data_IF_109058312444
#
_entry.id   IF_109058312444
#
_cell.length_a   1.000
_cell.length_b   1.000
_cell.length_c   1.000
_cell.angle_alpha   90.00
_cell.angle_beta   90.00
_cell.angle_gamma   90.00
#
_symmetry.space_group_name_H-M   'P 1'
#
loop_
_entity.id
_entity.type
_entity.pdbx_description
1 polymer ?
#
# COMPACT_ATOMS: atom_id res chain seq x y z
N UNK A 1 -4.95 46.93 33.02
CA UNK A 1 -6.16 46.64 31.60
C UNK A 1 -6.43 45.08 31.09
N UNK A 2 -5.99 44.28 32.35
CA UNK A 2 -6.14 42.35 31.57
C UNK A 2 -6.90 41.92 30.46
N UNK A 3 -6.47 41.87 29.28
CA UNK A 3 -7.46 41.48 28.13
C UNK A 3 -7.35 39.89 28.30
N UNK A 4 -7.88 39.44 28.94
CA UNK A 4 -8.23 37.81 29.12
C UNK A 4 -9.32 37.63 28.22
N UNK A 5 -9.17 37.03 27.08
CA UNK A 5 -8.93 36.47 25.74
C UNK A 5 -9.52 34.75 25.53
N UNK A 6 -10.30 34.49 26.20
CA UNK A 6 -11.16 32.73 26.24
C UNK A 6 -10.75 32.31 25.15
N UNK A 7 -9.61 30.92 25.20
CA UNK A 7 -9.49 29.92 24.37
C UNK A 7 -9.88 29.10 23.52
N UNK A 8 -11.43 29.58 23.94
CA UNK A 8 -12.92 28.45 23.44
C UNK A 8 -13.45 28.71 21.98
N UNK A 9 -12.65 29.64 21.12
CA UNK A 9 -13.16 30.07 20.01
C UNK A 9 -12.48 29.61 19.02
N UNK A 10 -11.84 28.57 18.77
CA UNK A 10 -11.12 27.86 17.83
C UNK A 10 -11.32 26.85 17.09
N UNK A 11 -12.33 25.96 17.44
CA UNK A 11 -12.57 24.84 17.35
C UNK A 11 -14.01 24.56 16.41
N UNK A 12 -14.41 25.61 15.20
CA UNK A 12 -15.35 25.66 14.93
C UNK A 12 -15.30 25.98 13.26
N UNK A 13 -13.44 25.49 12.39
CA UNK A 13 -13.93 25.84 11.25
C UNK A 13 -13.17 24.99 10.28
N UNK A 14 -13.14 23.24 10.55
CA UNK A 14 -12.62 22.66 9.80
C UNK A 14 -13.66 21.02 9.58
N UNK A 15 -14.85 21.45 9.13
CA UNK A 15 -15.78 20.44 8.45
C UNK A 15 -16.00 20.95 6.90
N UNK A 16 -15.42 20.53 6.31
CA UNK A 16 -15.56 20.37 4.76
C UNK A 16 -14.00 19.56 4.22
N UNK A 17 -14.06 18.56 4.18
CA UNK A 17 -12.80 17.96 3.14
C UNK A 17 -12.95 16.83 2.40
N UNK A 18 -13.39 16.72 1.13
CA UNK A 18 -13.78 15.23 0.13
C UNK A 18 -13.53 13.96 0.27
N UNK A 19 -14.22 13.00 0.25
CA UNK A 19 -14.17 12.06 0.27
C UNK A 19 -12.52 11.19 0.42
N UNK A 20 -12.22 11.04 1.49
CA UNK A 20 -10.96 9.61 1.26
C UNK A 20 -11.50 8.59 1.66
N UNK A 21 -10.78 7.55 1.32
CA UNK A 21 -11.13 5.91 1.34
C UNK A 21 -10.49 5.57 2.67
N UNK A 22 -12.50 5.17 3.46
CA UNK A 22 -11.90 4.14 4.76
C UNK A 22 -11.43 3.59 5.40
N UNK A 23 -9.49 4.34 5.88
CA UNK A 23 -8.25 3.64 6.71
C UNK A 23 -7.66 4.54 7.44
N UNK A 24 -8.64 4.64 8.38
CA UNK A 24 -8.25 5.86 9.44
C UNK A 24 -7.71 4.79 10.63
N UNK A 25 -6.47 4.44 10.01
CA UNK A 25 -5.13 4.00 11.13
C UNK A 25 -5.12 5.83 11.85
N UNK A 26 -5.90 5.62 13.33
CA UNK A 26 -5.69 6.75 14.25
C UNK A 26 -3.85 7.06 14.26
N UNK A 27 -3.76 7.37 14.11
CA UNK A 27 -1.90 8.24 14.67
C UNK A 27 -2.64 8.84 15.92
N UNK A 28 -1.64 7.72 16.31
CA UNK A 28 -1.34 8.12 18.39
C UNK A 28 -0.81 9.51 18.60
N UNK A 29 -1.88 10.88 18.87
CA UNK A 29 -1.22 12.08 19.33
C UNK A 29 -0.18 11.69 20.74
N UNK A 30 0.75 11.83 20.26
CA UNK A 30 1.97 12.20 21.11
C UNK A 30 1.77 13.56 21.42
N UNK A 31 1.34 14.40 22.69
CA UNK A 31 1.02 15.23 23.17
C UNK A 31 2.17 15.97 23.60
N UNK A 32 3.33 16.83 22.71
CA UNK A 32 4.40 17.53 23.65
C UNK A 32 3.95 19.19 23.00
N UNK A 33 3.81 20.03 23.82
CA UNK A 33 4.11 21.27 23.55
C UNK A 33 4.76 21.90 23.14
N UNK A 34 4.57 22.24 21.97
CA UNK A 34 4.89 23.70 21.00
C UNK A 34 4.76 23.42 20.26
N UNK A 35 4.43 25.24 20.09
CA UNK A 35 3.34 25.52 19.05
C UNK A 35 4.47 25.79 17.69
N UNK A 36 5.29 24.83 16.99
CA UNK A 36 5.71 25.00 15.76
C UNK A 36 5.74 23.36 15.21
N UNK A 37 5.10 23.78 14.16
CA UNK A 37 4.62 22.59 13.00
C UNK A 37 3.73 21.04 13.53
N UNK A 38 2.85 21.23 13.56
CA UNK A 38 2.11 20.12 13.28
C UNK A 38 2.30 19.42 12.31
N UNK A 39 3.48 19.10 12.15
CA UNK A 39 3.33 17.55 11.15
C UNK A 39 3.36 16.39 11.45
N UNK A 40 1.83 15.88 12.13
CA UNK A 40 1.44 14.66 12.58
C UNK A 40 2.58 13.92 12.13
N UNK A 41 3.64 13.32 13.05
CA UNK A 41 4.74 12.69 12.83
C UNK A 41 3.83 10.64 12.74
N UNK A 42 3.02 10.51 12.06
CA UNK A 42 2.72 9.22 11.69
C UNK A 42 3.89 8.25 11.69
N UNK A 43 4.25 7.83 12.71
CA UNK A 43 5.55 6.73 12.62
C UNK A 43 4.85 5.20 12.33
N UNK A 44 4.95 4.34 11.32
CA UNK A 44 5.23 3.33 11.14
C UNK A 44 5.60 2.16 12.41
N UNK A 45 4.55 1.51 12.69
CA UNK A 45 4.98 0.15 13.87
C UNK A 45 6.36 -0.48 13.65
N UNK A 46 6.62 -0.95 14.38
CA UNK A 46 7.92 -1.93 14.05
C UNK A 46 7.78 -2.86 13.33
N UNK A 47 9.17 -2.59 12.19
CA UNK A 47 9.29 -3.54 11.42
C UNK A 47 8.76 -3.15 9.82
N UNK A 48 7.93 -1.99 9.87
CA UNK A 48 6.95 -1.82 8.68
C UNK A 48 7.92 -0.10 8.51
N UNK A 49 7.86 -0.10 7.04
CA UNK A 49 9.10 1.12 6.68
C UNK A 49 8.18 2.06 6.00
N UNK A 50 8.44 3.57 6.58
CA UNK A 50 7.81 4.08 5.81
C UNK A 50 8.09 5.34 4.36
N UNK A 51 7.07 5.38 4.06
CA UNK A 51 7.24 6.09 2.64
C UNK A 51 6.06 7.10 1.97
N UNK A 52 5.51 8.08 1.16
CA UNK A 52 4.98 8.78 1.06
C UNK A 52 3.90 9.12 2.00
N UNK A 53 3.73 8.75 3.41
CA UNK A 53 2.70 8.65 4.21
C UNK A 53 1.83 7.21 4.50
N UNK A 54 2.80 6.20 3.82
CA UNK A 54 1.93 4.91 4.20
C UNK A 54 3.06 4.32 4.70
N UNK A 55 2.74 2.93 4.90
CA UNK A 55 3.38 1.81 6.15
C UNK A 55 3.65 0.43 4.99
N UNK A 56 5.02 0.01 4.72
CA UNK A 56 4.81 -1.31 4.12
C UNK A 56 5.75 -2.20 4.59
N UNK A 57 5.29 -3.30 4.87
CA UNK A 57 5.64 -4.44 5.27
C UNK A 57 5.89 -5.54 4.39
N UNK A 58 7.09 -6.62 4.67
CA UNK A 58 7.83 -7.51 3.97
C UNK A 58 7.40 -8.70 4.38
N UNK A 59 6.68 -9.85 3.55
CA UNK A 59 6.17 -11.15 4.24
C UNK A 59 7.64 -11.73 3.54
N UNK A 60 8.05 -11.69 4.61
CA UNK A 60 9.12 -13.00 3.71
C UNK A 60 8.81 -14.46 3.94
N UNK A 61 8.15 -14.83 4.54
CA UNK A 61 7.54 -16.35 4.38
C UNK A 61 7.20 -16.63 3.03
N UNK A 62 7.62 -17.58 2.37
CA UNK A 62 6.84 -18.25 0.79
C UNK A 62 5.69 -18.39 1.00
N UNK A 63 4.45 -17.49 0.54
CA UNK A 63 3.30 -17.98 0.51
C UNK A 63 2.38 -17.63 -1.18
N UNK A 64 1.12 -18.42 -1.04
CA UNK A 64 0.21 -18.26 -2.08
C UNK A 64 -0.32 -16.32 -2.18
N UNK A 65 -0.79 -16.07 -3.21
CA UNK A 65 -1.08 -14.70 -3.47
C UNK A 65 -2.55 -14.98 -2.08
N UNK A 66 -3.47 -15.77 -2.21
CA UNK A 66 -4.50 -15.63 -1.03
C UNK A 66 -4.08 -15.69 0.03
N UNK A 67 -2.70 -16.55 0.88
CA UNK A 67 -2.44 -16.34 1.85
C UNK A 67 -1.56 -15.65 2.44
N UNK A 68 -0.55 -14.86 1.71
CA UNK A 68 0.01 -13.42 1.06
C UNK A 68 -0.50 -12.54 1.89
N UNK A 69 -1.74 -12.08 1.39
CA UNK A 69 -3.21 -11.22 1.55
C UNK A 69 -3.80 -11.55 2.47
N UNK A 70 -3.76 -12.59 2.75
CA UNK A 70 -4.94 -12.82 4.48
C UNK A 70 -3.53 -12.82 5.70
N UNK A 71 -2.07 -12.70 4.99
CA UNK A 71 -1.31 -12.45 6.45
C UNK A 71 -1.12 -11.00 6.22
N UNK A 72 -1.50 -10.24 5.28
CA UNK A 72 -1.62 -8.67 5.37
C UNK A 72 -2.52 -8.11 6.04
N UNK A 73 -3.94 -8.89 5.28
CA UNK A 73 -5.16 -8.78 6.20
C UNK A 73 -5.08 -8.36 8.00
N UNK A 74 -4.44 -10.11 8.69
CA UNK A 74 -3.85 -9.66 9.63
C UNK A 74 -3.25 -8.94 10.82
N UNK A 75 -2.73 -7.90 10.11
CA UNK A 75 -2.25 -6.84 10.40
C UNK A 75 -2.60 -5.55 10.49
N UNK A 76 -4.03 -5.39 10.06
CA UNK A 76 -4.65 -4.52 9.16
C UNK A 76 -4.34 -3.82 7.97
N UNK A 77 -4.10 -4.50 7.61
CA UNK A 77 -3.49 -4.09 5.91
C UNK A 77 -3.89 -4.54 4.83
N UNK A 78 -3.63 -4.83 3.40
CA UNK A 78 -3.99 -5.36 2.43
C UNK A 78 -2.33 -5.75 1.55
N UNK A 79 -2.08 -6.51 0.56
CA UNK A 79 -1.38 -6.51 -0.45
C UNK A 79 -1.36 -5.48 -1.06
N UNK A 80 0.25 -4.64 -1.42
CA UNK A 80 0.18 -3.16 -2.19
C UNK A 80 -0.65 -2.71 -2.91
N UNK A 81 -1.05 -1.69 -2.97
CA UNK A 81 -1.75 -1.33 -4.13
C UNK A 81 -0.48 -0.25 -5.02
N UNK A 82 0.26 -0.37 -5.91
CA UNK A 82 1.42 0.58 -6.65
C UNK A 82 0.28 1.40 -8.07
N UNK A 83 0.61 2.80 -7.32
CA UNK A 83 -0.32 3.91 -7.52
C UNK A 83 1.06 5.31 -8.47
N UNK A 84 1.93 4.87 -8.46
CA UNK A 84 2.85 6.04 -8.85
C UNK A 84 4.29 5.04 -8.90
N UNK A 85 5.09 5.73 -9.99
CA UNK A 85 6.21 5.40 -10.17
C UNK A 85 7.17 5.88 -8.53
N UNK A 86 7.34 6.29 -7.99
CA UNK A 86 7.88 6.71 -6.97
C UNK A 86 7.65 5.33 -5.80
N UNK A 87 6.65 5.03 -5.69
CA UNK A 87 5.89 4.03 -5.07
C UNK A 87 6.87 2.56 -5.81
N UNK A 88 6.75 2.53 -6.76
CA UNK A 88 7.39 1.39 -7.80
C UNK A 88 8.96 1.40 -7.51
N UNK A 89 9.40 2.38 -7.52
CA UNK A 89 11.25 2.77 -7.08
C UNK A 89 11.37 2.23 -5.61
N UNK A 90 10.39 3.15 -5.34
CA UNK A 90 10.83 2.11 -3.04
C UNK A 90 10.64 1.14 -3.23
N UNK A 91 9.53 0.19 -3.38
CA UNK A 91 9.54 -1.26 -3.48
C UNK A 91 10.94 -1.79 -3.88
N UNK A 92 11.17 -1.78 -4.90
CA UNK A 92 12.16 -1.77 -5.91
C UNK A 92 13.71 -1.98 -5.19
N UNK A 93 13.57 -0.65 -4.38
CA UNK A 93 14.63 -0.30 -3.45
C UNK A 93 14.72 -1.69 -1.68
N UNK A 94 13.55 -2.20 -1.60
CA UNK A 94 13.12 -3.08 -0.35
C UNK A 94 13.82 -4.01 -0.92
N UNK A 95 13.69 -4.76 -2.30
CA UNK A 95 13.66 -5.76 -2.56
C UNK A 95 15.35 -6.23 -2.90
N UNK A 96 15.45 -7.54 -2.54
CA UNK A 96 16.69 -7.93 -3.34
C UNK A 96 15.36 -9.06 -4.30
N UNK A 97 16.76 -10.33 -4.70
CA UNK A 97 16.27 -10.48 -6.44
C UNK A 97 15.28 -11.94 -5.93
N UNK A 98 14.62 -12.06 -5.25
CA UNK A 98 13.44 -12.52 -4.82
C UNK A 98 12.52 -12.19 -5.64
N UNK A 99 10.94 -12.94 -5.39
CA UNK A 99 10.13 -12.58 -6.06
C UNK A 99 8.85 -11.67 -5.14
N UNK A 100 8.05 -11.32 -5.49
CA UNK A 100 6.71 -10.94 -4.30
C UNK A 100 5.78 -10.44 -4.98
N UNK A 101 4.70 -11.03 -4.49
CA UNK A 101 2.87 -10.60 -4.35
C UNK A 101 2.68 -9.07 -4.49
N UNK A 102 2.46 -8.38 -5.55
CA UNK A 102 1.53 -7.17 -5.48
C UNK A 102 -0.22 -7.62 -5.30
N UNK A 103 -0.86 -6.42 -4.78
CA UNK A 103 -2.37 -6.56 -4.46
C UNK A 103 -3.16 -6.45 -5.69
N UNK A 104 -2.48 -7.01 -7.28
CA UNK A 104 -3.32 -6.85 -8.12
C UNK A 104 -3.75 -8.44 -8.96
N UNK A 105 -4.84 -8.12 -9.51
CA UNK A 105 -5.24 -9.67 -9.55
C UNK A 105 -6.19 -9.41 -10.65
N UNK A 106 -6.45 -10.85 -11.51
CA UNK A 106 -7.42 -10.24 -12.53
C UNK A 106 -8.92 -11.32 -11.83
N UNK A 107 -9.68 -10.68 -11.75
CA UNK A 107 -11.27 -10.77 -11.55
C UNK A 107 -12.36 -10.84 -13.11
N UNK A 108 -12.77 -11.87 -13.18
CA UNK A 108 -13.07 -12.14 -14.61
C UNK A 108 -12.13 -11.75 -15.82
N UNK A 109 -12.65 -11.25 -16.71
CA UNK A 109 -11.70 -10.57 -18.31
C UNK A 109 -11.03 -8.79 -17.59
N UNK A 110 -11.10 -8.86 -16.06
CA UNK A 110 -10.39 -7.36 -15.96
C UNK A 110 -9.12 -7.32 -14.49
N UNK A 111 -8.44 -6.56 -14.58
CA UNK A 111 -7.69 -6.72 -13.73
C UNK A 111 -8.14 -5.90 -12.69
N UNK A 112 -7.97 -6.10 -11.63
CA UNK A 112 -8.32 -5.30 -10.63
C UNK A 112 -7.43 -5.01 -8.86
N UNK A 113 -7.35 -4.23 -8.11
CA UNK A 113 -6.39 -3.95 -7.31
C UNK A 113 -7.20 -4.72 -5.96
N UNK A 114 -6.54 -4.82 -4.73
CA UNK A 114 -7.38 -5.29 -3.79
C UNK A 114 -8.36 -4.43 -2.99
N UNK A 115 -8.09 -3.13 -3.05
CA UNK A 115 -8.78 -1.57 -2.83
C UNK A 115 -10.20 -1.43 -3.88
N UNK A 116 -9.89 -2.96 -4.59
CA UNK A 116 -11.21 -2.33 -5.73
C UNK A 116 -11.28 -2.06 -6.47
N UNK A 117 -10.06 -1.18 -6.58
CA UNK A 117 -10.07 0.01 -8.22
C UNK A 117 -9.82 -1.03 -9.67
N UNK A 118 -10.03 -0.63 -10.64
CA UNK A 118 -9.58 -1.18 -11.93
C UNK A 118 -8.23 -0.36 -12.42
N UNK A 119 -7.68 -1.53 -12.85
CA UNK A 119 -6.25 -1.09 -13.62
C UNK A 119 -6.07 -1.73 -14.70
N UNK A 120 -5.65 -1.09 -16.02
CA UNK A 120 -5.73 -0.69 -17.66
C UNK A 120 -4.13 -1.78 -17.71
N UNK A 121 -4.31 -2.59 -18.09
CA UNK A 121 -3.04 -3.35 -18.33
C UNK A 121 -2.26 -3.16 -19.03
N UNK A 122 -2.61 -1.44 -20.27
CA UNK A 122 -1.69 -1.02 -20.91
C UNK A 122 -0.69 0.08 -19.94
N UNK A 123 -1.26 0.08 -18.65
CA UNK A 123 -0.48 0.89 -17.93
C UNK A 123 0.29 0.15 -16.93
N UNK A 124 1.02 0.57 -16.01
CA UNK A 124 2.10 0.24 -15.10
C UNK A 124 3.37 -0.68 -15.54
N UNK A 125 4.08 -0.88 -14.67
CA UNK A 125 5.77 -1.78 -14.87
C UNK A 125 6.05 -2.77 -15.03
N UNK A 126 4.83 -3.47 -16.46
CA UNK A 126 4.46 -4.52 -16.84
C UNK A 126 6.08 -5.06 -17.26
N UNK A 127 6.35 -6.08 -17.25
CA UNK A 127 7.53 -6.58 -18.43
C UNK A 127 7.10 -6.63 -19.50
N UNK A 128 8.29 -6.64 -20.67
CA UNK A 128 8.08 -6.44 -22.16
C UNK A 128 6.91 -7.88 -22.45
N UNK A 129 5.88 -7.57 -22.86
CA UNK A 129 5.03 -8.96 -23.06
C UNK A 129 3.69 -9.34 -22.29
N UNK A 130 3.86 -8.76 -20.99
CA UNK A 130 3.13 -9.53 -20.04
C UNK A 130 1.94 -8.11 -20.09
N UNK A 131 0.54 -8.26 -19.14
CA UNK A 131 0.32 -9.41 -19.00
C UNK A 131 0.30 -11.20 -19.96
N UNK A 132 0.36 -11.59 -20.37
CA UNK A 132 0.26 -12.68 -21.18
C UNK A 132 -0.36 -14.04 -21.01
N UNK A 133 -0.59 -13.78 -19.52
CA UNK A 133 -1.79 -15.60 -18.95
C UNK A 133 -1.71 -16.73 -19.54
N UNK A 134 0.08 -17.08 -19.33
CA UNK A 134 0.39 -18.04 -19.90
C UNK A 134 0.07 -19.33 -19.38
N UNK A 135 -0.36 -20.49 -20.43
CA UNK A 135 -1.21 -21.56 -19.80
C UNK A 135 -2.65 -21.22 -19.40
N UNK A 136 -2.74 -20.01 -19.77
CA UNK A 136 -4.39 -19.63 -18.82
C UNK A 136 -4.77 -19.65 -17.79
N UNK A 137 -4.32 -19.43 -16.97
CA UNK A 137 -4.51 -19.45 -15.59
C UNK A 137 -3.41 -18.78 -14.71
N UNK A 138 -3.32 -17.57 -15.60
CA UNK A 138 -1.96 -15.98 -14.30
C UNK A 138 -2.40 -15.50 -14.33
N UNK A 139 -3.68 -15.73 -13.06
CA UNK A 139 -4.54 -14.40 -12.91
C UNK A 139 -4.50 -13.51 -11.27
N UNK A 140 -3.02 -13.47 -10.64
CA UNK A 140 -2.15 -12.79 -10.27
C UNK A 140 -1.01 -12.40 -10.38
N UNK A 141 -0.38 -11.08 -9.63
CA UNK A 141 0.47 -10.14 -10.36
C UNK A 141 1.62 -10.40 -8.94
N UNK A 142 3.22 -10.62 -9.27
CA UNK A 142 4.27 -10.64 -8.62
C UNK A 142 4.80 -8.91 -9.15
N UNK A 143 5.97 -8.88 -8.66
CA UNK A 143 6.99 -7.71 -9.01
C UNK A 143 8.35 -9.13 -9.42
N UNK A 144 8.68 -9.60 -10.50
CA UNK A 144 9.69 -10.26 -10.74
C UNK A 144 10.92 -10.01 -11.30
N UNK A 145 11.80 -10.16 -12.46
CA UNK A 145 12.91 -10.08 -12.68
C UNK A 145 13.02 -8.47 -13.00
N UNK A 146 14.53 -7.72 -13.08
CA UNK A 146 14.37 -6.10 -13.18
C UNK A 146 13.10 -5.65 -12.78
N UNK A 147 12.54 -5.57 -11.54
CA UNK A 147 11.43 -5.19 -10.84
C UNK A 147 10.35 -5.22 -11.45
N UNK A 148 10.12 -5.70 -12.98
CA UNK A 148 8.92 -5.68 -13.58
C UNK A 148 7.60 -6.77 -13.21
N UNK A 149 6.45 -6.00 -13.48
CA UNK A 149 5.88 -6.95 -13.04
C UNK A 149 5.58 -7.79 -14.38
N UNK A 150 4.75 -9.35 -13.46
CA UNK A 150 4.45 -10.28 -14.86
C UNK A 150 3.11 -11.10 -13.77
N UNK A 151 2.44 -11.25 -14.67
CA UNK A 151 1.20 -12.47 -14.51
C UNK A 151 1.47 -14.09 -13.92
N UNK A 152 0.92 -14.03 -12.68
CA UNK A 152 1.20 -15.71 -12.12
C UNK A 152 0.25 -16.41 -12.10
N UNK A 153 0.22 -17.86 -12.00
CA UNK A 153 -0.72 -18.33 -11.13
C UNK A 153 -0.76 -18.78 -9.83
N UNK A 154 -1.70 -18.36 -9.16
CA UNK A 154 -1.74 -17.52 -8.03
C UNK A 154 -1.53 -18.37 -6.92
N UNK A 155 -1.20 -19.66 -7.00
CA UNK A 155 -0.86 -20.98 -6.50
C UNK A 155 0.89 -21.04 -6.37
N UNK A 156 1.43 -20.19 -7.16
CA UNK A 156 2.96 -20.19 -6.51
C UNK A 156 2.91 -19.73 -4.65
N UNK A 157 4.31 -20.04 -4.55
CA UNK A 157 4.69 -19.52 -3.40
C UNK A 157 5.90 -18.21 -3.51
N UNK A 158 5.69 -17.32 -2.74
CA UNK A 158 6.86 -16.42 -2.88
C UNK A 158 5.88 -15.26 -2.02
N UNK A 159 6.85 -13.98 -1.64
CA UNK A 159 7.62 -13.33 -0.14
C UNK A 159 6.22 -12.31 -1.37
N UNK A 160 5.99 -11.46 -0.36
CA UNK A 160 4.67 -10.43 -0.49
C UNK A 160 5.01 -8.71 0.28
N UNK A 161 4.42 -7.80 -0.49
CA UNK A 161 4.49 -6.51 0.22
C UNK A 161 2.44 -6.59 0.45
N UNK A 162 2.85 -5.89 1.89
CA UNK A 162 1.13 -5.04 2.66
C UNK A 162 1.96 -3.85 2.74
N UNK A 163 0.50 -3.27 2.52
CA UNK A 163 0.63 -2.03 3.37
C UNK A 163 -0.37 -1.42 4.01
N UNK A 164 -0.22 -0.28 4.36
CA UNK A 164 -1.41 0.48 5.46
C UNK A 164 -1.26 1.77 5.45
#
# INVERSE_FOLDING_TARGET
MDLNIPILTLLRLYTTAPHRHQGDHLCSLVQTQTLSSLSEICQCDSGWKKFDGNCYYIVTTMKNWTEARAICKSMNSDLVVINSEREQNFLESLTDESEFWIGLKRDKDRWRWVDGTLHNPSEGFWMKGEPNNSGGKEDCVHMWRDKKWNDKVCTFLQKAFCEK
#
